data_IF_373814718683
#
_entry.id   IF_373814718683
#
_cell.length_a   1.000
_cell.length_b   1.000
_cell.length_c   1.000
_cell.angle_alpha   90.00
_cell.angle_beta   90.00
_cell.angle_gamma   90.00
#
_symmetry.space_group_name_H-M   'P 1'
#
loop_
_entity.id
_entity.type
_entity.pdbx_description
1 polymer ?
#
# COMPACT_ATOMS: atom_id res chain seq x y z
N UNK A 1 11.60 -44.69 -10.73
CA UNK A 1 10.38 -44.50 -9.85
C UNK A 1 10.99 -43.40 -9.07
N UNK A 2 11.17 -41.87 -9.48
CA UNK A 2 11.38 -40.80 -8.91
C UNK A 2 10.57 -40.75 -7.35
N UNK A 3 11.40 -40.71 -6.10
CA UNK A 3 10.49 -40.68 -5.03
C UNK A 3 10.60 -39.51 -5.00
N UNK A 4 9.49 -39.00 -4.74
CA UNK A 4 8.56 -37.39 -4.16
C UNK A 4 9.13 -37.49 -2.86
N UNK A 5 10.02 -36.99 -2.32
CA UNK A 5 10.47 -36.73 -1.03
C UNK A 5 9.10 -35.28 -0.50
N UNK A 6 8.28 -36.44 0.15
CA UNK A 6 7.60 -35.56 1.03
C UNK A 6 8.01 -34.48 1.66
N UNK A 7 8.11 -33.33 1.27
CA UNK A 7 8.64 -32.19 2.01
C UNK A 7 7.06 -32.12 3.34
N UNK A 8 7.77 -31.80 4.38
CA UNK A 8 6.90 -31.58 5.72
C UNK A 8 6.43 -29.97 5.47
N UNK A 9 5.20 -30.01 5.43
CA UNK A 9 4.22 -28.77 5.37
C UNK A 9 4.56 -27.79 6.23
N UNK A 10 5.04 -28.36 7.60
CA UNK A 10 5.32 -27.31 8.67
C UNK A 10 6.38 -26.44 8.20
N UNK A 11 7.80 -27.35 7.69
CA UNK A 11 9.27 -26.77 7.09
C UNK A 11 8.44 -25.76 6.19
N UNK A 12 7.68 -25.96 5.08
CA UNK A 12 7.53 -25.21 4.23
C UNK A 12 6.85 -24.01 4.45
N UNK A 13 5.83 -23.92 5.51
CA UNK A 13 5.11 -22.89 6.42
C UNK A 13 6.16 -21.81 6.81
N UNK A 14 7.13 -22.26 7.45
CA UNK A 14 8.01 -21.84 8.45
C UNK A 14 9.00 -21.21 7.09
N UNK A 15 9.43 -21.39 5.69
CA UNK A 15 9.96 -21.16 4.66
C UNK A 15 9.34 -19.90 4.52
N UNK A 16 8.18 -20.25 3.87
CA UNK A 16 7.46 -19.07 3.34
C UNK A 16 7.40 -17.90 4.00
N UNK A 17 6.91 -18.40 5.80
CA UNK A 17 7.00 -16.82 6.67
C UNK A 17 8.62 -16.46 6.80
N UNK A 18 9.64 -17.00 6.65
CA UNK A 18 10.73 -15.90 6.80
C UNK A 18 11.06 -15.65 5.49
N UNK A 19 10.64 -16.27 4.35
CA UNK A 19 10.56 -15.29 2.64
C UNK A 19 9.62 -14.11 2.97
N UNK A 20 8.56 -14.34 3.14
CA UNK A 20 8.01 -13.23 3.33
C UNK A 20 8.34 -11.72 4.21
N UNK A 21 8.87 -12.31 5.59
CA UNK A 21 9.41 -11.13 6.41
C UNK A 21 10.57 -10.60 5.55
N UNK A 22 11.45 -11.56 5.39
CA UNK A 22 12.83 -10.98 4.69
C UNK A 22 12.11 -9.89 3.99
N UNK A 23 11.43 -9.69 2.62
CA UNK A 23 10.81 -9.33 2.05
C UNK A 23 10.04 -8.14 2.68
N UNK A 24 8.83 -8.18 3.34
CA UNK A 24 8.68 -6.90 4.38
C UNK A 24 10.12 -6.25 4.53
N UNK A 25 11.37 -6.66 5.10
CA UNK A 25 12.36 -5.76 5.64
C UNK A 25 12.99 -5.22 4.66
N UNK A 26 12.80 -5.96 3.49
CA UNK A 26 13.61 -4.93 1.99
C UNK A 26 12.91 -3.95 1.56
N UNK A 27 11.35 -4.70 1.64
CA UNK A 27 10.53 -3.20 0.87
C UNK A 27 10.43 -2.53 2.03
N UNK A 28 10.39 -2.44 3.21
CA UNK A 28 10.55 -1.30 4.57
C UNK A 28 12.10 -0.63 4.23
N UNK A 29 13.11 -1.12 3.87
CA UNK A 29 14.31 -0.32 3.55
C UNK A 29 14.54 0.26 2.21
N UNK A 30 13.30 0.11 1.09
CA UNK A 30 13.66 0.41 -0.06
C UNK A 30 12.13 2.22 0.35
N UNK A 31 11.63 1.92 0.95
CA UNK A 31 10.71 2.73 1.47
C UNK A 31 11.69 4.06 2.25
N UNK A 32 12.45 3.65 3.35
CA UNK A 32 12.85 4.32 3.90
C UNK A 32 14.16 5.14 3.54
N UNK A 33 14.36 4.35 2.17
CA UNK A 33 15.72 5.00 1.51
C UNK A 33 15.01 6.19 0.45
N UNK A 34 13.75 5.43 -0.12
CA UNK A 34 13.14 6.61 -0.65
C UNK A 34 13.24 8.49 0.38
N UNK A 35 12.59 7.72 1.22
CA UNK A 35 12.38 9.26 2.83
C UNK A 35 13.93 9.78 2.29
N UNK A 36 14.39 9.13 2.76
CA UNK A 36 15.42 9.90 3.11
C UNK A 36 16.40 10.24 1.53
N UNK A 37 16.43 10.07 0.60
CA UNK A 37 16.59 10.54 -0.03
C UNK A 37 16.08 11.96 -0.39
N UNK A 38 14.90 11.75 -0.12
CA UNK A 38 13.80 12.86 -0.93
C UNK A 38 13.51 13.63 0.02
N UNK A 39 13.69 13.64 1.18
CA UNK A 39 13.45 14.91 2.45
C UNK A 39 14.56 15.27 3.46
N UNK A 40 15.80 14.14 3.35
CA UNK A 40 16.72 14.65 3.89
C UNK A 40 17.87 15.13 2.76
N UNK A 41 17.99 14.48 1.98
CA UNK A 41 18.97 14.82 0.96
C UNK A 41 18.56 15.74 -0.15
N UNK A 42 17.08 15.90 0.08
CA UNK A 42 16.63 17.06 -1.37
C UNK A 42 17.05 16.45 -2.93
N UNK A 43 17.55 15.33 -2.80
CA UNK A 43 17.60 14.68 -4.37
C UNK A 43 16.60 14.54 -5.41
N UNK A 44 17.09 14.53 -6.56
CA UNK A 44 16.22 14.45 -7.66
C UNK A 44 15.73 13.56 -7.34
N UNK A 45 14.18 13.86 -8.11
CA UNK A 45 13.49 12.38 -8.44
C UNK A 45 14.55 11.05 -9.17
N UNK A 46 15.35 11.18 -10.48
CA UNK A 46 15.95 10.23 -11.03
C UNK A 46 16.66 9.31 -10.11
N UNK A 47 17.12 10.08 -8.87
CA UNK A 47 18.07 9.29 -7.92
C UNK A 47 17.49 8.57 -6.78
N UNK A 48 16.05 8.41 -6.94
CA UNK A 48 15.55 7.32 -6.07
C UNK A 48 13.98 6.82 -6.80
N UNK A 49 14.18 6.82 -8.20
CA UNK A 49 12.48 6.47 -9.03
C UNK A 49 12.74 4.86 -9.09
N UNK A 50 14.31 4.47 -9.34
CA UNK A 50 14.18 2.93 -9.17
C UNK A 50 13.37 2.29 -7.95
N UNK A 51 13.97 2.70 -6.57
CA UNK A 51 13.39 2.13 -5.50
C UNK A 51 11.84 2.55 -5.14
N UNK A 52 11.21 3.57 -5.53
CA UNK A 52 9.58 3.54 -6.50
C UNK A 52 9.37 2.41 -7.04
N UNK A 53 10.03 2.43 -8.20
CA UNK A 53 9.42 1.32 -9.27
C UNK A 53 9.29 0.11 -8.56
N UNK A 54 10.84 -0.31 -8.01
CA UNK A 54 10.41 -1.17 -6.76
C UNK A 54 9.10 -1.17 -6.03
N UNK A 55 9.10 -0.55 -5.03
CA UNK A 55 7.83 -0.50 -4.40
C UNK A 55 6.39 -0.56 -5.27
N UNK A 56 6.20 0.01 -6.17
CA UNK A 56 4.99 0.46 -6.71
C UNK A 56 4.93 -1.70 -7.58
N UNK A 57 5.80 -1.70 -8.10
CA UNK A 57 6.08 -3.29 -9.03
C UNK A 57 5.52 -4.27 -7.86
N UNK A 58 6.33 -3.58 -6.70
CA UNK A 58 5.85 -5.07 -5.73
C UNK A 58 4.21 -5.13 -5.29
N UNK A 59 4.25 -4.21 -5.25
CA UNK A 59 2.74 -3.71 -4.53
C UNK A 59 1.68 -4.36 -5.83
N UNK A 60 2.01 -4.21 -6.82
CA UNK A 60 1.33 -4.30 -8.00
C UNK A 60 1.17 -5.45 -8.31
N UNK A 61 2.52 -6.44 -7.73
CA UNK A 61 2.53 -8.38 -8.04
C UNK A 61 1.72 -8.47 -7.09
N UNK A 62 1.76 -7.96 -5.88
CA UNK A 62 0.80 -9.04 -4.36
C UNK A 62 -0.05 -8.71 -4.51
N UNK A 63 -1.20 -7.39 -5.25
CA UNK A 63 -2.49 -7.10 -5.82
C UNK A 63 -3.19 -8.09 -7.08
N UNK A 64 -2.04 -8.02 -7.77
CA UNK A 64 -2.64 -8.91 -8.76
C UNK A 64 -2.51 -10.50 -8.34
N UNK A 65 -1.67 -11.05 -7.99
CA UNK A 65 -1.31 -12.45 -7.51
C UNK A 65 -2.08 -13.23 -6.36
N UNK A 66 -2.62 -12.05 -5.54
CA UNK A 66 -3.81 -12.06 -4.21
C UNK A 66 -5.41 -12.36 -5.19
N UNK A 67 -5.39 -11.04 -6.09
CA UNK A 67 -6.66 -11.96 -7.02
C UNK A 67 -6.65 -12.96 -8.28
N UNK A 68 -5.20 -13.46 -8.45
CA UNK A 68 -4.98 -14.88 -9.51
C UNK A 68 -5.33 -16.24 -8.42
N UNK A 69 -5.11 -15.75 -7.17
CA UNK A 69 -5.40 -17.08 -5.92
C UNK A 69 -6.29 -17.12 -5.67
N UNK A 70 -7.06 -15.66 -5.81
CA UNK A 70 -8.52 -15.55 -4.88
C UNK A 70 -8.33 -15.04 -3.34
N UNK A 71 -7.30 -14.76 -2.73
CA UNK A 71 -6.80 -15.05 -1.15
C UNK A 71 -7.67 -13.46 -0.85
N UNK A 72 -8.56 -13.78 -0.05
CA UNK A 72 -8.99 -12.87 0.31
C UNK A 72 -8.39 -11.62 1.24
N UNK A 73 -7.39 -10.60 1.01
CA UNK A 73 -6.57 -9.75 1.63
C UNK A 73 -7.44 -8.31 2.35
N UNK A 74 -9.14 -7.93 1.66
CA UNK A 74 -9.71 -7.00 2.38
C UNK A 74 -10.73 -7.81 2.93
N UNK A 75 -10.50 -7.11 4.36
CA UNK A 75 -11.96 -7.35 4.95
C UNK A 75 -13.30 -6.42 4.80
N UNK A 76 -13.85 -7.72 4.14
CA UNK A 76 -15.53 -7.03 3.42
C UNK A 76 -16.49 -6.41 4.88
N UNK A 77 -16.15 -7.07 6.02
CA UNK A 77 -16.87 -6.79 7.27
C UNK A 77 -17.28 -5.17 7.74
N UNK A 78 -18.16 -4.93 8.22
CA UNK A 78 -18.39 -3.59 8.57
C UNK A 78 -17.52 -2.84 9.53
N UNK A 79 -16.68 -4.19 10.32
CA UNK A 79 -15.30 -3.36 11.39
C UNK A 79 -14.74 -3.41 9.93
N UNK A 80 -14.26 -3.95 9.19
CA UNK A 80 -12.62 -3.99 7.97
C UNK A 80 -13.34 -2.14 7.33
N UNK A 81 -14.91 -2.44 7.01
CA UNK A 81 -14.93 -1.49 6.52
C UNK A 81 -14.49 0.71 7.24
N UNK A 82 -14.52 0.19 8.49
CA UNK A 82 -14.57 1.41 9.32
C UNK A 82 -12.55 1.23 9.17
N UNK A 83 -12.19 0.34 9.51
CA UNK A 83 -10.95 0.33 9.56
C UNK A 83 -10.07 0.90 8.56
N UNK A 84 -10.61 0.32 7.26
CA UNK A 84 -10.28 1.09 6.10
C UNK A 84 -10.12 2.27 6.17
N UNK A 85 -11.33 2.94 6.31
CA UNK A 85 -11.76 4.14 6.22
C UNK A 85 -10.69 5.43 7.02
N UNK A 86 -10.44 4.68 8.23
CA UNK A 86 -9.68 5.39 9.36
C UNK A 86 -8.06 5.24 9.23
N UNK A 87 -7.78 3.92 7.77
CA UNK A 87 -6.63 3.64 7.63
C UNK A 87 -6.34 4.88 6.48
N UNK A 88 -7.20 5.38 5.86
CA UNK A 88 -7.48 6.56 4.72
C UNK A 88 -6.94 7.94 5.37
N UNK A 89 -7.52 7.95 6.20
CA UNK A 89 -7.90 9.20 6.78
C UNK A 89 -6.27 9.44 7.93
N UNK A 90 -6.12 8.60 8.41
CA UNK A 90 -4.83 8.50 9.40
C UNK A 90 -3.51 9.06 8.41
N UNK A 91 -3.11 8.31 7.13
CA UNK A 91 -2.35 8.17 6.00
C UNK A 91 -2.25 9.53 5.40
N UNK A 92 -3.48 10.20 4.93
CA UNK A 92 -3.77 11.37 4.58
C UNK A 92 -3.89 11.83 4.96
N UNK A 93 -3.52 12.27 6.79
CA UNK A 93 -3.03 13.25 7.83
C UNK A 93 -1.57 13.45 7.95
N UNK A 94 -0.99 12.25 8.00
CA UNK A 94 0.76 11.98 8.19
C UNK A 94 1.27 12.80 6.74
N UNK A 95 0.24 12.16 5.64
CA UNK A 95 1.26 12.70 4.24
C UNK A 95 0.87 14.25 4.32
N UNK A 96 -0.47 15.47 4.81
CA UNK A 96 -0.53 16.65 5.25
C UNK A 96 0.29 17.27 5.82
N UNK A 97 0.88 16.17 6.92
CA UNK A 97 1.95 16.87 8.18
C UNK A 97 3.29 17.07 7.15
N UNK A 98 3.25 16.11 7.21
CA UNK A 98 4.95 16.21 5.70
C UNK A 98 5.14 17.21 4.87
N UNK A 99 3.88 17.34 4.21
CA UNK A 99 3.63 18.27 3.27
C UNK A 99 3.30 19.67 3.76
N UNK A 100 3.19 20.15 4.63
CA UNK A 100 2.55 21.29 5.46
C UNK A 100 4.05 21.57 5.75
N UNK A 101 4.61 21.01 6.74
CA UNK A 101 5.95 21.23 7.09
C UNK A 101 6.65 21.57 6.45
N UNK A 102 7.34 21.10 4.97
CA UNK A 102 8.20 21.06 3.85
C UNK A 102 7.35 22.43 3.25
N UNK A 103 6.31 22.47 3.05
CA UNK A 103 5.80 23.97 2.10
C UNK A 103 5.93 24.92 2.92
N UNK A 104 5.92 24.82 4.13
CA UNK A 104 5.89 26.02 5.22
C UNK A 104 7.97 26.27 4.96
N UNK A 105 8.44 25.13 5.68
CA UNK A 105 9.93 25.46 5.26
C UNK A 105 10.30 26.56 4.35
N UNK A 106 9.73 26.11 2.74
CA UNK A 106 9.95 26.09 1.79
C UNK A 106 9.95 28.10 1.19
N UNK A 107 8.31 28.03 1.54
CA UNK A 107 6.99 29.11 0.93
C UNK A 107 6.74 30.42 3.07
N UNK A 108 7.75 30.10 3.59
CA UNK A 108 7.32 30.49 4.90
C UNK A 108 7.11 31.92 4.86
N UNK A 109 8.52 32.55 3.59
CA UNK A 109 7.94 33.91 3.68
C UNK A 109 6.59 34.82 3.15
N UNK A 110 5.91 33.64 2.38
CA UNK A 110 4.60 34.13 1.55
C UNK A 110 3.39 34.31 2.52
N UNK A 111 3.63 33.79 4.26
CA UNK A 111 2.51 33.19 5.09
C UNK A 111 3.23 34.45 6.54
N UNK A 112 2.12 34.93 6.93
CA UNK A 112 1.70 35.76 7.97
C UNK A 112 2.03 35.29 9.01
N UNK A 113 1.98 33.96 8.73
CA UNK A 113 2.20 33.06 10.37
C UNK A 113 1.70 31.55 10.14
N UNK A 114 1.37 30.70 11.14
CA UNK A 114 1.07 29.38 11.05
C UNK A 114 -0.62 29.42 11.04
N UNK A 115 -1.25 30.56 11.40
CA UNK A 115 -2.24 30.55 11.16
C UNK A 115 -2.80 31.62 10.00
N UNK A 116 -1.91 31.69 9.52
CA UNK A 116 -2.18 32.72 8.08
C UNK A 116 -3.33 31.68 7.23
N UNK A 117 -4.52 32.35 6.88
CA UNK A 117 -5.39 31.10 5.94
C UNK A 117 -4.89 30.71 4.54
N UNK A 118 -3.87 31.11 4.20
CA UNK A 118 -3.16 30.91 2.71
C UNK A 118 -2.85 29.46 3.28
N UNK A 119 -1.71 29.39 4.69
CA UNK A 119 -1.36 28.28 4.94
C UNK A 119 -1.93 27.23 5.17
N UNK A 120 -3.26 27.26 6.10
CA UNK A 120 -4.67 26.92 6.40
C UNK A 120 -5.34 26.23 4.85
N UNK A 121 -4.73 26.99 3.86
CA UNK A 121 -6.10 26.41 2.70
C UNK A 121 -4.68 25.49 2.16
N UNK A 122 -3.53 25.55 2.52
CA UNK A 122 -2.86 25.05 1.28
C UNK A 122 -2.72 23.06 2.21
N UNK A 123 -2.55 23.09 3.59
CA UNK A 123 -3.05 22.02 4.81
C UNK A 123 -4.10 21.29 4.25
N UNK A 124 -5.81 22.36 3.74
CA UNK A 124 -6.69 21.64 3.32
C UNK A 124 -6.73 20.86 2.08
N UNK A 125 -6.74 21.27 1.36
CA UNK A 125 -6.10 21.22 -0.10
C UNK A 125 -5.07 19.91 -0.34
N UNK A 126 -4.16 20.12 0.23
CA UNK A 126 -3.36 18.52 0.38
C UNK A 126 -4.01 17.63 1.13
N UNK A 127 -4.43 17.81 2.19
CA UNK A 127 -5.34 16.87 2.86
C UNK A 127 -6.52 15.95 1.87
N UNK A 128 -7.67 16.85 1.29
CA UNK A 128 -8.85 16.65 0.78
C UNK A 128 -8.05 15.96 -0.67
N UNK A 129 -6.88 16.57 -1.57
CA UNK A 129 -6.04 15.57 -2.86
C UNK A 129 -5.87 14.41 -2.13
N UNK A 130 -4.65 14.05 -1.11
CA UNK A 130 -4.14 12.89 -0.28
C UNK A 130 -5.66 11.73 0.06
N UNK A 131 -6.43 12.02 0.46
CA UNK A 131 -7.84 11.44 1.00
C UNK A 131 -8.29 11.01 -0.32
N UNK A 132 -8.56 11.66 -1.51
CA UNK A 132 -9.04 10.89 -2.74
C UNK A 132 -8.43 10.23 -3.16
N UNK A 133 -6.86 10.46 -3.19
CA UNK A 133 -6.05 10.00 -4.04
C UNK A 133 -5.97 8.42 -3.58
N UNK A 134 -5.88 8.20 -1.97
CA UNK A 134 -5.81 6.94 -1.29
C UNK A 134 -7.20 6.56 -1.62
N UNK A 135 -8.03 7.56 -1.61
CA UNK A 135 -9.52 6.43 -1.31
C UNK A 135 -9.66 5.76 -3.34
N UNK A 136 -9.22 6.60 -4.14
CA UNK A 136 -9.02 5.42 -5.36
C UNK A 136 -8.32 4.25 -5.44
N UNK A 137 -6.63 4.44 -4.35
CA UNK A 137 -6.10 3.27 -4.59
C UNK A 137 -6.92 2.14 -3.90
N UNK A 138 -7.78 2.28 -2.52
CA UNK A 138 -7.90 1.40 -1.89
C UNK A 138 -9.49 0.88 -2.99
N UNK A 139 -10.17 1.75 -3.59
CA UNK A 139 -11.11 1.41 -4.81
C UNK A 139 -10.56 0.13 -5.81
N UNK A 140 -9.64 0.44 -6.23
CA UNK A 140 -9.00 -0.38 -7.16
C UNK A 140 -8.36 -1.66 -6.25
N UNK A 141 -7.65 -1.30 -4.84
CA UNK A 141 -7.61 -2.84 -3.95
C UNK A 141 -9.09 -3.74 -3.97
N UNK A 142 -9.64 -3.24 -3.55
CA UNK A 142 -11.48 -3.65 -3.11
C UNK A 142 -11.71 -3.96 -5.00
N UNK A 143 -11.55 -3.47 -5.93
CA UNK A 143 -11.96 -3.85 -7.25
C UNK A 143 -11.10 -5.77 -7.24
N UNK A 144 -9.40 -5.39 -6.69
CA UNK A 144 -8.76 -6.56 -7.41
C UNK A 144 -9.50 -7.67 -6.63
N UNK A 145 -9.51 -7.61 -4.89
CA UNK A 145 -10.02 -8.33 -4.03
C UNK A 145 -11.12 -9.11 -4.67
N UNK A 146 -12.12 -8.50 -4.98
CA UNK A 146 -13.85 -8.74 -5.47
C UNK A 146 -13.66 -9.93 -6.75
N UNK A 147 -12.48 -9.41 -7.15
CA UNK A 147 -12.54 -10.21 -8.63
C UNK A 147 -11.65 -11.61 -8.17
N UNK A 148 -10.74 -11.58 -7.70
CA UNK A 148 -10.22 -12.83 -7.34
C UNK A 148 -11.61 -13.61 -6.73
N UNK A 149 -12.14 -12.81 -5.73
CA UNK A 149 -13.29 -13.86 -4.78
C UNK A 149 -14.43 -14.28 -5.64
N UNK A 150 -14.56 -13.67 -7.02
CA UNK A 150 -16.09 -14.46 -7.71
C UNK A 150 -14.91 -15.24 -8.52
N UNK A 151 -14.00 -15.45 -8.59
CA UNK A 151 -13.27 -16.62 -10.20
C UNK A 151 -13.37 -17.54 -8.88
N UNK A 152 -12.48 -17.66 -7.74
CA UNK A 152 -12.85 -18.86 -6.84
C UNK A 152 -14.02 -19.55 -6.74
N UNK A 153 -15.26 -18.47 -6.28
CA UNK A 153 -16.63 -18.83 -5.98
C UNK A 153 -17.22 -19.83 -7.33
N UNK A 154 -16.83 -19.17 -8.51
CA UNK A 154 -16.72 -19.98 -10.16
C UNK A 154 -16.54 -21.43 -9.99
N UNK A 155 -15.28 -21.52 -9.51
CA UNK A 155 -14.60 -22.85 -9.46
C UNK A 155 -15.06 -23.57 -8.74
N UNK A 156 -15.27 -23.20 -8.09
CA UNK A 156 -16.33 -24.58 -6.90
C UNK A 156 -17.32 -24.51 -6.77
N UNK A 157 -17.83 -23.89 -7.44
CA UNK A 157 -19.54 -24.41 -7.85
C UNK A 157 -19.85 -24.84 -9.62
N UNK A 158 -18.47 -25.13 -10.29
CA UNK A 158 -18.39 -25.66 -10.87
C UNK A 158 -17.74 -26.94 -10.73
N UNK A 159 -16.82 -27.48 -9.78
CA UNK A 159 -16.75 -28.95 -9.46
C UNK A 159 -17.82 -29.33 -8.88
N UNK A 160 -18.12 -28.66 -7.64
CA UNK A 160 -19.25 -29.06 -6.99
C UNK A 160 -20.83 -30.06 -7.63
N UNK A 161 -20.57 -29.38 -9.02
CA UNK A 161 -21.73 -29.68 -10.17
C UNK A 161 -21.17 -30.65 -11.19
N UNK A 162 -20.00 -31.51 -10.61
CA UNK A 162 -19.57 -32.32 -11.70
C UNK A 162 -18.91 -33.73 -10.49
N UNK A 163 -19.88 -33.47 -9.64
CA UNK A 163 -19.48 -34.77 -8.20
C UNK A 163 -21.12 -34.93 -7.78
#
# INVERSE_FOLDING_TARGET
MKRKKIKDERVLQLNNKIQSEAYLIVLFLAVVSVFIKSYVMDMSFSQYAFELGIIILSIAYIAVRSMLVGYDFMNNSKSGKVSTVSTILISSLVITIINGIRNYSVYGDKYTGILDGLFISVLVVTFISAAIFNSVVFVILYFFNMKGQQRIEKKLNEGDKQD
#
